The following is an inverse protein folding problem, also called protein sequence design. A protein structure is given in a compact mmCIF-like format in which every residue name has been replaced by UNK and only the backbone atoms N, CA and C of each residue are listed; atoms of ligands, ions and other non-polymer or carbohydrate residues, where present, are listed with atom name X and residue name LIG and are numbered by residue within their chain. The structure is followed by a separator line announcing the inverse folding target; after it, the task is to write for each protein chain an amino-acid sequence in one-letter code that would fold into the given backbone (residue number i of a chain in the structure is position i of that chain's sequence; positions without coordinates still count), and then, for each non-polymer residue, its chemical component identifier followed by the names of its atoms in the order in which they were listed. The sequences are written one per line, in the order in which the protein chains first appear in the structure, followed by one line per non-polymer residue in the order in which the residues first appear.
data_IF_807235488308
#
_entry.id   IF_807235488308
#
_cell.length_a   1.000
_cell.length_b   1.000
_cell.length_c   1.000
_cell.angle_alpha   90.00
_cell.angle_beta   90.00
_cell.angle_gamma   90.00
#
_symmetry.space_group_name_H-M   'P 1'
#
loop_
_entity.id
_entity.type
_entity.pdbx_description
1 polymer ?
#
# COMPACT_ATOMS: atom_id res chain seq x y z
N UNK A 1 -43.22 -1.54 2.80
CA UNK A 1 -42.26 -3.24 3.67
C UNK A 1 -41.11 -2.85 3.69
N UNK A 2 -40.44 -2.15 4.78
CA UNK A 2 -38.97 -2.27 4.69
C UNK A 2 -38.21 -3.38 5.55
N UNK A 3 -38.36 -4.65 5.17
CA UNK A 3 -37.88 -5.53 5.66
C UNK A 3 -36.65 -6.10 5.20
N UNK A 4 -35.45 -6.26 5.69
CA UNK A 4 -34.49 -7.21 5.60
C UNK A 4 -33.93 -7.87 4.32
N UNK A 5 -33.60 -7.00 3.66
CA UNK A 5 -32.33 -7.44 2.54
C UNK A 5 -30.66 -7.40 3.39
N UNK A 6 -30.79 -6.97 4.33
CA UNK A 6 -29.53 -7.12 5.00
C UNK A 6 -29.98 -8.47 5.95
N UNK A 7 -30.81 -9.71 5.52
CA UNK A 7 -31.29 -10.94 5.83
C UNK A 7 -29.78 -11.98 4.86
N UNK A 8 -29.86 -12.02 3.82
CA UNK A 8 -29.01 -12.63 2.89
C UNK A 8 -27.66 -12.56 2.93
N UNK A 9 -26.86 -12.23 3.93
CA UNK A 9 -25.58 -11.81 4.36
C UNK A 9 -24.26 -12.62 3.95
N UNK A 10 -24.01 -12.07 2.13
CA UNK A 10 -22.85 -12.78 2.36
C UNK A 10 -21.46 -12.62 3.03
N UNK A 11 -20.03 -12.50 2.67
CA UNK A 11 -19.28 -12.43 3.76
C UNK A 11 -19.07 -10.66 4.40
N UNK A 12 -19.52 -10.38 3.76
CA UNK A 12 -19.46 -8.96 4.18
C UNK A 12 -20.14 -8.21 4.73
N UNK A 13 -21.42 -9.19 5.03
CA UNK A 13 -22.13 -9.20 6.24
C UNK A 13 -21.81 -9.27 7.74
N UNK A 14 -20.73 -9.35 8.32
CA UNK A 14 -20.38 -10.04 9.46
C UNK A 14 -20.00 -8.78 10.16
N UNK A 15 -20.11 -8.89 11.65
CA UNK A 15 -20.15 -7.85 12.41
C UNK A 15 -18.67 -6.97 12.51
N UNK A 16 -17.44 -7.42 12.34
CA UNK A 16 -16.04 -6.61 11.49
C UNK A 16 -16.58 -5.98 10.53
N UNK A 17 -17.29 -5.87 9.48
CA UNK A 17 -17.56 -4.98 8.44
C UNK A 17 -18.70 -3.80 8.65
N UNK A 18 -19.31 -4.15 9.77
CA UNK A 18 -20.49 -3.47 10.65
C UNK A 18 -19.64 -2.03 11.45
N UNK A 19 -20.67 -0.97 10.93
CA UNK A 19 -20.31 0.37 11.98
C UNK A 19 -21.44 1.33 12.40
N UNK A 20 -21.44 2.03 13.55
CA UNK A 20 -22.65 2.63 13.74
C UNK A 20 -22.33 4.55 13.09
N UNK A 21 -23.12 4.43 12.18
CA UNK A 21 -23.36 5.77 11.72
C UNK A 21 -23.05 7.11 12.80
N UNK A 22 -22.51 8.21 12.44
CA UNK A 22 -22.58 9.60 12.97
C UNK A 22 -24.19 9.77 13.50
N UNK A 23 -24.20 10.06 14.09
CA UNK A 23 -25.88 10.79 14.59
C UNK A 23 -26.75 9.70 14.05
N UNK A 24 -27.07 8.94 13.97
CA UNK A 24 -27.83 7.74 13.43
C UNK A 24 -28.34 6.78 14.90
N UNK A 25 -29.05 5.45 14.08
CA UNK A 25 -29.62 4.47 15.33
C UNK A 25 -29.40 3.10 14.34
N UNK A 26 -28.55 2.29 14.82
CA UNK A 26 -28.63 0.72 14.59
C UNK A 26 -26.91 0.62 13.51
N UNK A 27 -26.72 -0.57 13.09
CA UNK A 27 -25.39 -0.85 12.48
C UNK A 27 -25.75 -0.59 10.91
N UNK A 28 -24.50 -0.24 9.71
CA UNK A 28 -24.63 -0.38 8.73
C UNK A 28 -22.99 -1.00 8.36
N UNK A 29 -23.61 -1.86 7.31
CA UNK A 29 -22.30 -2.42 6.52
C UNK A 29 -21.71 -1.36 5.31
N UNK A 30 -20.47 -1.78 4.93
CA UNK A 30 -19.64 -0.78 4.00
C UNK A 30 -20.69 -0.75 2.82
N UNK A 31 -20.22 0.77 1.52
CA UNK A 31 -20.93 0.13 0.03
C UNK A 31 -19.02 -1.02 -0.74
N UNK A 32 -18.09 -0.99 -0.10
CA UNK A 32 -17.04 -1.67 -1.29
C UNK A 32 -16.19 -2.34 0.23
N UNK A 33 -15.94 -3.48 -0.36
CA UNK A 33 -14.96 -4.56 0.36
C UNK A 33 -13.94 -4.86 -0.40
N UNK A 34 -12.60 -4.82 -0.26
CA UNK A 34 -11.62 -4.90 -0.84
C UNK A 34 -10.63 -5.44 0.27
N UNK A 35 -11.14 -7.27 0.61
CA UNK A 35 -10.00 -8.01 1.63
C UNK A 35 -9.23 -8.98 1.06
N UNK A 36 -8.05 -8.48 0.59
CA UNK A 36 -7.17 -8.80 0.16
C UNK A 36 -6.45 -10.00 0.21
N UNK A 37 -6.19 -10.11 1.76
CA UNK A 37 -6.11 -11.19 2.36
C UNK A 37 -6.62 -12.28 2.82
N UNK A 38 -7.88 -12.01 2.63
CA UNK A 38 -8.74 -13.30 2.22
C UNK A 38 -9.43 -13.89 0.98
N UNK A 39 -9.28 -13.11 -0.08
CA UNK A 39 -9.01 -13.37 -1.29
C UNK A 39 -10.87 -13.01 -1.55
N UNK A 40 -11.26 -11.31 -0.92
CA UNK A 40 -12.81 -11.32 -0.72
C UNK A 40 -13.11 -9.90 -1.50
N UNK A 41 -14.44 -9.91 -1.95
CA UNK A 41 -14.09 -8.43 -2.53
C UNK A 41 -16.00 -8.51 -2.96
N UNK A 42 -16.17 -7.07 -2.66
CA UNK A 42 -17.59 -6.98 -3.04
C UNK A 42 -18.02 -5.36 -3.07
N UNK A 43 -18.78 -5.27 -3.86
CA UNK A 43 -19.68 -3.44 -3.86
C UNK A 43 -20.74 -3.69 -4.67
N UNK A 44 -21.00 -2.37 -4.08
CA UNK A 44 -22.42 -2.41 -3.81
C UNK A 44 -23.48 -2.26 -5.21
N UNK A 45 -24.06 -2.89 -5.56
CA UNK A 45 -25.04 -3.29 -6.54
C UNK A 45 -25.60 -2.15 -7.60
N UNK A 46 -25.50 -0.41 -7.40
CA UNK A 46 -26.04 0.03 -7.69
C UNK A 46 -24.99 0.62 -9.00
N UNK A 47 -25.70 1.18 -9.75
CA UNK A 47 -24.98 1.87 -10.34
C UNK A 47 -24.66 3.01 -10.66
N UNK A 48 -23.32 3.40 -10.79
CA UNK A 48 -22.32 4.48 -11.19
C UNK A 48 -22.99 6.12 -10.42
N UNK A 49 -23.93 6.52 -11.50
CA UNK A 49 -24.90 7.10 -11.75
C UNK A 49 -25.64 7.46 -10.35
N UNK A 50 -26.14 6.07 -9.63
CA UNK A 50 -26.96 6.46 -8.53
C UNK A 50 -26.14 6.57 -7.26
N UNK A 51 -25.07 6.20 -7.12
CA UNK A 51 -23.90 5.96 -5.80
C UNK A 51 -24.46 7.55 -4.75
N UNK A 52 -24.41 8.99 -6.09
CA UNK A 52 -24.16 10.55 -5.33
C UNK A 52 -25.71 10.58 -4.30
N UNK A 53 -26.98 9.98 -5.30
CA UNK A 53 -28.16 10.31 -4.53
C UNK A 53 -28.93 9.14 -3.43
N UNK A 54 -27.87 7.89 -3.29
CA UNK A 54 -28.46 6.67 -2.72
C UNK A 54 -28.00 6.87 -1.20
N UNK A 55 -29.02 6.36 -0.38
CA UNK A 55 -29.10 6.22 1.23
C UNK A 55 -27.79 4.83 1.23
N UNK A 56 -27.54 5.15 2.39
CA UNK A 56 -26.29 4.79 2.78
C UNK A 56 -26.62 2.72 3.06
N UNK A 57 -27.72 2.71 3.10
CA UNK A 57 -28.37 1.46 3.30
C UNK A 57 -28.51 0.46 1.81
N UNK A 58 -28.68 1.81 1.18
CA UNK A 58 -28.87 0.84 -0.43
C UNK A 58 -27.71 0.28 -1.11
N UNK A 59 -26.81 1.40 -0.60
CA UNK A 59 -25.18 1.34 -0.92
C UNK A 59 -24.31 -0.34 0.11
N UNK A 60 -25.31 -0.44 0.96
CA UNK A 60 -24.90 -1.77 1.78
C UNK A 60 -25.31 -2.95 1.39
N UNK A 61 -26.01 -2.79 0.19
CA UNK A 61 -26.79 -3.83 -0.84
C UNK A 61 -25.22 -4.47 -1.50
N UNK A 62 -24.42 -5.30 -1.27
CA UNK A 62 -23.43 -5.55 -1.78
C UNK A 62 -23.83 -7.20 -2.66
N UNK A 63 -22.86 -7.06 -3.89
CA UNK A 63 -22.47 -8.24 -4.53
C UNK A 63 -20.84 -8.69 -4.18
N UNK A 64 -20.80 -10.06 -3.92
CA UNK A 64 -19.48 -10.64 -4.23
C UNK A 64 -18.64 -10.10 -5.96
N UNK A 65 -17.73 -9.82 -6.14
CA UNK A 65 -17.12 -9.27 -7.56
C UNK A 65 -15.51 -9.80 -7.30
N UNK A 66 -15.10 -9.28 -8.52
CA UNK A 66 -13.75 -9.93 -8.94
C UNK A 66 -13.26 -8.53 -8.37
N UNK A 67 -11.46 -8.60 -8.18
CA UNK A 67 -10.54 -7.55 -8.49
C UNK A 67 -10.76 -6.37 -9.27
N UNK A 68 -11.28 -6.53 -10.07
CA UNK A 68 -10.89 -5.59 -11.36
C UNK A 68 -12.24 -4.83 -10.95
N UNK A 69 -13.44 -5.36 -10.53
CA UNK A 69 -14.55 -4.48 -10.03
C UNK A 69 -14.22 -3.31 -9.33
N UNK A 70 -13.56 -3.42 -8.58
CA UNK A 70 -12.93 -2.29 -7.55
C UNK A 70 -11.72 -1.79 -8.08
N UNK A 71 -10.55 -2.15 -8.41
CA UNK A 71 -9.47 -1.67 -9.10
C UNK A 71 -8.85 -1.96 -10.39
N UNK A 72 -9.07 -0.80 -10.98
CA UNK A 72 -8.27 -1.15 -12.29
C UNK A 72 -6.53 -0.76 -12.24
N UNK A 73 -5.81 -2.33 -12.17
CA UNK A 73 -4.56 -2.02 -12.43
C UNK A 73 -3.59 -1.83 -13.54
N UNK A 74 -2.78 -1.27 -13.37
CA UNK A 74 -1.45 -1.55 -14.33
C UNK A 74 -0.26 -1.12 -14.21
N UNK A 75 0.27 -1.33 -15.27
CA UNK A 75 1.91 -1.68 -14.50
C UNK A 75 2.48 -1.86 -16.63
N UNK A 76 3.27 -1.20 -16.99
CA UNK A 76 4.14 -1.29 -17.99
C UNK A 76 4.50 -2.51 -18.37
N UNK A 77 5.23 -3.17 -17.13
CA UNK A 77 5.78 -3.75 -17.83
C UNK A 77 5.80 -6.01 -16.51
N UNK A 78 6.82 -6.52 -16.77
CA UNK A 78 6.72 -7.90 -15.78
C UNK A 78 7.22 -7.13 -14.73
N UNK A 79 6.77 -7.90 -13.48
CA UNK A 79 7.47 -7.61 -12.30
C UNK A 79 7.72 -8.67 -11.34
N UNK A 80 7.97 -9.07 -10.48
CA UNK A 80 8.13 -9.79 -9.16
C UNK A 80 7.33 -10.06 -8.10
N UNK A 81 7.53 -10.75 -7.69
CA UNK A 81 6.41 -11.28 -6.27
C UNK A 81 6.97 -12.62 -5.32
N UNK A 82 6.86 -12.16 -3.98
CA UNK A 82 6.80 -13.97 -3.49
C UNK A 82 5.39 -14.35 -3.50
N UNK A 83 4.94 -15.88 -4.05
CA UNK A 83 4.29 -16.50 -3.81
C UNK A 83 3.83 -17.31 -2.40
N UNK A 84 2.53 -17.82 -2.38
CA UNK A 84 2.46 -18.58 -1.43
C UNK A 84 3.18 -20.05 -1.12
N UNK A 85 4.26 -20.15 -1.90
CA UNK A 85 5.03 -21.32 -1.72
C UNK A 85 6.55 -21.08 -1.61
N UNK A 86 6.36 -19.44 -1.01
CA UNK A 86 8.00 -18.84 -0.26
C UNK A 86 8.18 -18.40 -1.73
N UNK A 87 8.56 -19.09 -3.07
CA UNK A 87 8.99 -18.52 -4.05
C UNK A 87 8.93 -17.29 -4.73
N UNK A 88 10.21 -16.73 -5.43
CA UNK A 88 9.97 -16.05 -6.65
C UNK A 88 9.17 -16.50 -7.91
N UNK A 89 7.71 -15.35 -7.98
CA UNK A 89 7.17 -15.65 -9.26
C UNK A 89 7.03 -13.66 -10.10
N UNK A 90 6.62 -14.34 -11.34
CA UNK A 90 6.59 -13.40 -12.09
C UNK A 90 5.01 -13.20 -12.63
N UNK A 91 4.85 -11.62 -12.38
CA UNK A 91 3.12 -11.16 -12.84
C UNK A 91 3.30 -10.44 -14.01
N UNK A 92 2.60 -10.77 -15.10
CA UNK A 92 2.63 -9.84 -16.48
C UNK A 92 2.54 -8.60 -16.08
N UNK A 93 2.81 -7.82 -17.15
CA UNK A 93 2.14 -6.11 -17.93
C UNK A 93 0.88 -6.40 -17.06
N UNK A 94 0.54 -5.04 -16.29
CA UNK A 94 -0.92 -5.45 -15.97
C UNK A 94 -1.88 -5.86 -14.87
N UNK A 95 -1.12 -7.22 -14.82
CA UNK A 95 -1.43 -8.18 -13.74
C UNK A 95 -0.84 -7.68 -12.05
N UNK A 96 -2.05 -7.63 -11.09
CA UNK A 96 -1.25 -7.10 -9.90
C UNK A 96 -0.84 -8.48 -9.54
N UNK A 97 0.05 -8.04 -8.01
CA UNK A 97 1.13 -9.09 -7.35
C UNK A 97 0.57 -8.92 -6.11
N UNK A 98 -0.35 -10.43 -5.68
CA UNK A 98 -0.37 -11.12 -4.46
C UNK A 98 0.41 -11.26 -4.02
N UNK A 99 1.52 -11.05 -2.93
CA UNK A 99 2.67 -11.14 -2.39
C UNK A 99 2.33 -12.07 -0.98
N UNK A 100 2.99 -12.41 -0.70
CA UNK A 100 3.13 -13.41 0.55
C UNK A 100 4.63 -13.96 1.24
N UNK A 101 5.42 -12.28 1.30
CA UNK A 101 6.76 -12.04 2.10
C UNK A 101 6.38 -12.37 3.15
N UNK A 102 5.72 -12.45 3.83
CA UNK A 102 5.36 -12.27 5.20
C UNK A 102 4.59 -13.38 5.60
N UNK A 103 4.01 -14.36 5.08
CA UNK A 103 3.06 -14.94 4.99
C UNK A 103 1.96 -15.24 4.49
N UNK A 104 1.13 -13.81 4.19
CA UNK A 104 0.10 -13.83 4.28
C UNK A 104 0.03 -13.06 2.80
N UNK A 105 -1.50 -13.93 2.46
CA UNK A 105 -1.36 -13.01 1.03
C UNK A 105 -1.81 -10.94 1.02
N UNK A 106 -1.36 -10.65 0.21
CA UNK A 106 -1.02 -8.99 0.71
C UNK A 106 -1.26 -8.48 -0.85
N UNK A 107 -1.42 -7.46 -1.46
CA UNK A 107 -1.37 -6.64 -3.15
C UNK A 107 -0.11 -5.95 -2.84
N UNK A 108 0.96 -6.33 -3.11
CA UNK A 108 2.02 -5.41 -3.33
C UNK A 108 2.13 -4.38 -4.32
N UNK A 109 2.29 -2.96 -3.59
CA UNK A 109 1.97 -1.99 -4.61
C UNK A 109 3.46 -1.49 -4.89
N UNK A 110 4.12 -1.03 -5.79
CA UNK A 110 6.01 -0.20 -5.64
C UNK A 110 5.64 0.82 -6.29
N UNK A 111 6.69 1.90 -6.05
CA UNK A 111 7.05 2.76 -7.41
C UNK A 111 8.17 2.28 -8.35
N UNK A 112 8.61 3.11 -9.08
CA UNK A 112 9.53 2.55 -10.03
C UNK A 112 10.77 2.19 -8.85
N UNK A 113 11.87 1.68 -9.87
CA UNK A 113 12.96 0.88 -8.99
C UNK A 113 14.20 0.38 -9.89
N UNK A 114 15.16 0.47 -9.57
CA UNK A 114 16.47 -0.05 -10.78
C UNK A 114 17.23 -1.10 -10.38
N UNK A 115 17.30 -2.08 -10.51
CA UNK A 115 18.67 -3.00 -10.25
C UNK A 115 19.89 -2.79 -11.15
N UNK A 116 20.88 -2.47 -10.02
CA UNK A 116 22.05 -1.35 -10.71
C UNK A 116 22.95 -3.06 -11.43
N UNK A 117 23.09 -3.97 -10.62
CA UNK A 117 23.30 -5.41 -11.00
C UNK A 117 23.54 -5.52 -11.96
N UNK A 118 24.63 -6.51 -12.72
CA UNK A 118 24.20 -7.24 -13.77
C UNK A 118 24.25 -8.73 -13.47
N UNK A 119 23.39 -9.72 -14.23
CA UNK A 119 23.49 -11.17 -14.21
C UNK A 119 22.85 -11.58 -12.33
N UNK A 120 21.80 -10.61 -12.00
CA UNK A 120 21.62 -10.83 -10.88
C UNK A 120 21.03 -11.98 -10.33
N UNK A 121 20.51 -13.18 -11.27
CA UNK A 121 20.09 -14.35 -10.76
C UNK A 121 21.52 -14.99 -10.08
N UNK A 122 22.47 -15.33 -10.28
CA UNK A 122 23.64 -15.66 -10.04
C UNK A 122 24.73 -14.80 -9.92
N UNK A 123 25.20 -14.22 -8.76
CA UNK A 123 25.64 -13.19 -8.40
C UNK A 123 27.35 -13.15 -8.78
N UNK A 124 28.56 -12.55 -9.97
CA UNK A 124 29.37 -12.76 -9.57
C UNK A 124 30.30 -11.60 -9.04
N UNK A 125 31.50 -11.86 -8.35
CA UNK A 125 32.27 -10.08 -8.24
C UNK A 125 32.07 -9.07 -9.15
N UNK A 126 31.75 -7.85 -8.68
CA UNK A 126 31.80 -6.91 -9.91
C UNK A 126 31.94 -5.27 -9.60
N UNK A 127 31.77 -4.53 -9.86
CA UNK A 127 32.05 -2.73 -9.69
C UNK A 127 30.93 -1.66 -10.22
N UNK A 128 29.99 -1.55 -9.58
CA UNK A 128 29.24 -0.35 -10.33
C UNK A 128 29.45 0.83 -10.06
N UNK A 129 29.19 1.92 -10.70
CA UNK A 129 29.61 3.28 -10.66
C UNK A 129 27.87 3.84 -10.17
N UNK A 130 27.75 4.18 -8.45
CA UNK A 130 26.88 5.05 -8.07
C UNK A 130 27.13 6.39 -7.27
N UNK A 131 25.97 7.22 -8.06
CA UNK A 131 25.71 8.80 -7.08
C UNK A 131 26.00 8.18 -5.76
N UNK A 132 26.33 9.46 -4.82
CA UNK A 132 26.08 9.67 -3.61
C UNK A 132 24.67 9.67 -3.07
N UNK A 133 24.10 8.44 -2.26
CA UNK A 133 22.95 8.31 -1.92
C UNK A 133 23.21 7.22 -1.26
N UNK A 134 21.51 6.73 -0.21
CA UNK A 134 21.58 5.35 0.47
C UNK A 134 20.88 4.62 -0.52
N UNK A 135 21.86 3.35 -0.55
CA UNK A 135 21.37 2.02 -1.36
C UNK A 135 20.83 0.94 -0.38
N UNK A 136 20.08 -0.02 -0.74
CA UNK A 136 20.15 -1.08 -0.67
C UNK A 136 20.56 -2.15 -1.61
N UNK A 137 21.47 -3.05 -0.86
CA UNK A 137 21.90 -4.48 -1.23
C UNK A 137 21.43 -5.71 -0.61
N UNK A 138 20.08 -6.27 -1.48
CA UNK A 138 19.76 -7.98 -0.87
C UNK A 138 20.16 -8.87 -1.76
N UNK A 139 19.97 -10.17 -1.17
CA UNK A 139 19.87 -11.50 -2.22
C UNK A 139 19.89 -12.40 -1.21
N UNK A 140 19.59 -13.66 -2.09
CA UNK A 140 18.88 -14.84 -1.25
C UNK A 140 20.45 -15.89 -1.78
N UNK A 141 20.23 -17.03 -0.37
CA UNK A 141 21.53 -17.95 -0.46
C UNK A 141 22.43 -17.61 0.57
N UNK A 142 23.51 -18.62 1.01
CA UNK A 142 24.46 -18.77 2.19
C UNK A 142 25.41 -18.36 1.38
N UNK A 143 26.03 -17.51 0.88
CA UNK A 143 26.99 -17.11 0.51
C UNK A 143 27.34 -15.38 1.27
N UNK A 144 28.35 -14.51 0.76
CA UNK A 144 28.23 -13.53 1.64
C UNK A 144 28.54 -12.55 0.21
N UNK A 145 28.27 -10.82 -0.04
CA UNK A 145 28.65 -9.74 -0.72
C UNK A 145 29.96 -8.96 0.59
N UNK A 146 30.68 -8.48 0.24
CA UNK A 146 31.74 -7.82 0.71
C UNK A 146 31.78 -6.41 0.10
N UNK A 147 31.44 -5.06 0.76
CA UNK A 147 31.53 -3.87 -0.15
C UNK A 147 32.71 -3.30 0.17
N UNK A 148 33.35 -2.43 -0.85
CA UNK A 148 34.46 -1.64 -0.83
C UNK A 148 33.94 -0.78 -1.88
N UNK A 149 35.41 0.73 -1.71
CA UNK A 149 35.11 2.07 -2.42
C UNK A 149 34.23 2.68 -1.98
N UNK A 150 33.05 2.91 -2.68
CA UNK A 150 31.88 3.94 -2.29
C UNK A 150 31.40 3.63 -1.42
N UNK A 151 31.35 2.48 -0.89
CA UNK A 151 30.94 2.29 1.09
C UNK A 151 31.83 0.72 1.32
N UNK A 152 31.80 0.53 2.64
CA UNK A 152 32.39 -0.44 3.49
C UNK A 152 31.32 -1.35 3.50
N UNK A 153 31.28 -2.48 4.00
CA UNK A 153 30.17 -3.33 5.09
C UNK A 153 30.63 -5.24 3.81
N UNK A 154 29.94 -6.11 5.12
CA UNK A 154 29.60 -6.80 4.68
C UNK A 154 27.98 -7.38 4.56
N UNK A 155 27.22 -7.89 4.10
CA UNK A 155 26.29 -8.93 4.07
C UNK A 155 26.19 -10.47 3.65
N UNK A 156 26.34 -11.36 4.70
CA UNK A 156 26.16 -12.77 4.92
C UNK A 156 24.32 -13.26 4.14
N UNK A 157 24.34 -14.21 3.39
CA UNK A 157 22.72 -14.85 4.26
C UNK A 157 22.95 -15.54 4.32
N UNK A 158 21.66 -16.08 4.63
CA UNK A 158 21.31 -17.44 6.01
C UNK A 158 20.23 -18.79 4.58
N UNK A 159 20.16 -18.41 3.70
CA UNK A 159 19.77 -19.79 2.50
C UNK A 159 18.97 -19.14 1.45
N UNK A 160 18.22 -20.16 0.99
CA UNK A 160 17.60 -19.78 -0.51
C UNK A 160 16.23 -19.12 -0.54
N UNK A 161 15.75 -19.79 0.72
CA UNK A 161 14.06 -19.02 0.36
C UNK A 161 14.15 -17.72 1.51
N UNK A 162 14.79 -17.32 2.57
CA UNK A 162 15.17 -16.05 3.05
C UNK A 162 16.14 -14.72 2.33
N UNK A 163 15.76 -14.07 1.91
CA UNK A 163 16.51 -12.71 1.61
C UNK A 163 16.55 -12.00 2.89
N UNK A 164 18.47 -11.55 2.58
CA UNK A 164 19.06 -10.68 3.39
C UNK A 164 18.97 -9.36 2.80
N UNK A 165 19.37 -8.82 3.72
CA UNK A 165 19.66 -6.97 2.98
C UNK A 165 20.58 -6.11 3.96
N UNK A 166 21.60 -5.47 3.17
CA UNK A 166 22.35 -4.13 4.18
C UNK A 166 21.50 -3.13 3.12
N UNK A 167 20.94 -2.10 4.53
CA UNK A 167 21.45 -0.45 3.96
C UNK A 167 22.47 0.09 4.05
N UNK A 168 23.22 1.41 3.17
CA UNK A 168 24.11 1.81 3.47
C UNK A 168 24.41 2.93 2.50
N UNK A 169 24.69 4.20 3.53
CA UNK A 169 25.06 5.74 2.74
C UNK A 169 26.21 5.09 1.56
N UNK A 170 26.38 5.61 0.81
CA UNK A 170 27.37 5.59 -0.50
C UNK A 170 27.87 7.03 -1.12
N UNK A 171 29.11 7.26 -0.75
CA UNK A 171 29.70 8.40 -1.57
C UNK A 171 29.50 7.78 -3.08
N UNK A 172 29.58 9.11 -4.31
CA UNK A 172 29.81 9.03 -4.97
C UNK A 172 31.11 8.31 -6.03
N UNK A 173 31.00 7.11 -6.62
CA UNK A 173 32.09 6.63 -7.14
C UNK A 173 31.64 4.85 -7.49
N UNK A 174 32.73 4.16 -7.61
CA UNK A 174 33.08 3.22 -8.03
C UNK A 174 32.27 1.97 -6.51
N UNK A 175 31.44 1.32 -6.71
CA UNK A 175 31.16 0.46 -5.41
C UNK A 175 31.63 -1.23 -5.63
N UNK A 176 32.30 -1.62 -5.20
CA UNK A 176 32.92 -2.93 -5.49
C UNK A 176 32.18 -4.09 -4.69
N UNK A 177 31.54 -5.28 -5.48
CA UNK A 177 30.95 -6.28 -4.43
C UNK A 177 31.85 -7.12 -4.63
N UNK A 178 32.12 -8.01 -3.89
CA UNK A 178 33.17 -9.13 -3.63
C UNK A 178 32.35 -10.01 -3.46
N UNK A 179 31.86 -11.09 -4.33
CA UNK A 179 30.95 -12.26 -3.51
C UNK A 179 31.81 -13.66 -3.55
N UNK A 180 31.45 -14.04 -2.46
CA UNK A 180 31.76 -15.38 -2.01
C UNK A 180 30.32 -16.26 -1.99
N UNK A 181 30.76 -17.44 -2.54
CA UNK A 181 29.72 -18.42 -1.84
C UNK A 181 28.63 -17.91 -2.85
N UNK A 182 27.31 -18.96 -2.71
CA UNK A 182 26.28 -18.73 -3.52
C UNK A 182 25.21 -17.50 -2.84
N UNK A 183 25.49 -16.51 -4.05
CA UNK A 183 24.59 -15.11 -3.96
C UNK A 183 23.87 -15.56 -4.95
N UNK A 184 22.53 -15.68 -4.93
CA UNK A 184 21.23 -15.34 -5.79
C UNK A 184 20.19 -14.41 -5.71
N UNK A 185 19.57 -14.10 -6.57
CA UNK A 185 18.62 -13.02 -7.35
C UNK A 185 18.80 -11.84 -6.59
N UNK A 186 20.15 -11.14 -6.60
CA UNK A 186 20.69 -10.10 -6.35
C UNK A 186 20.22 -8.84 -6.47
N UNK A 187 20.12 -7.63 -5.83
CA UNK A 187 19.37 -6.41 -5.64
C UNK A 187 20.38 -5.14 -5.15
N UNK A 188 20.85 -4.45 -5.99
CA UNK A 188 21.38 -3.11 -5.69
C UNK A 188 20.37 -1.82 -5.61
N UNK A 189 19.73 -1.57 -5.43
CA UNK A 189 18.70 -0.61 -5.83
C UNK A 189 18.92 0.99 -5.07
N UNK A 190 18.71 1.63 -5.58
CA UNK A 190 18.35 3.46 -4.53
C UNK A 190 17.46 3.30 -3.34
N UNK A 191 17.78 3.76 -2.42
CA UNK A 191 16.65 3.86 -1.06
C UNK A 191 17.43 2.87 0.10
N UNK A 192 16.60 3.00 0.73
CA UNK A 192 16.41 2.62 2.31
C UNK A 192 15.53 1.17 2.31
N UNK A 193 15.39 0.52 1.49
CA UNK A 193 14.66 -0.97 1.70
C UNK A 193 15.06 -1.39 0.14
N UNK A 194 14.91 -3.02 0.27
CA UNK A 194 14.73 -3.94 -0.86
C UNK A 194 13.21 -3.94 -1.52
N UNK A 195 12.96 -3.10 -2.74
CA UNK A 195 11.63 -3.38 -3.39
C UNK A 195 11.95 -5.23 -3.88
N UNK A 196 10.68 -5.89 -4.50
CA UNK A 196 10.63 -6.89 -5.19
C UNK A 196 11.94 -6.98 -6.16
N UNK A 197 12.38 -8.31 -6.28
CA UNK A 197 13.30 -8.88 -7.12
C UNK A 197 13.13 -8.45 -8.44
N UNK A 198 14.39 -7.62 -9.35
CA UNK A 198 14.31 -7.40 -10.87
C UNK A 198 15.43 -8.16 -11.46
N UNK A 199 15.05 -8.87 -12.09
CA UNK A 199 15.91 -9.82 -13.13
C UNK A 199 16.70 -8.75 -13.87
N UNK A 200 18.21 -9.35 -13.89
CA UNK A 200 18.98 -8.19 -14.83
C UNK A 200 20.16 -9.41 -15.56
N UNK A 201 20.39 -9.17 -16.97
CA UNK A 201 21.18 -9.72 -17.61
C UNK A 201 22.60 -9.40 -17.45
N UNK A 202 22.91 -9.04 -19.08
CA UNK A 202 23.97 -7.83 -19.21
C UNK A 202 23.98 -6.30 -18.95
N UNK A 203 22.41 -6.27 -18.30
CA UNK A 203 22.67 -4.70 -18.30
C UNK A 203 21.32 -4.44 -16.79
N UNK A 204 21.76 -3.81 -16.21
CA UNK A 204 20.72 -3.08 -15.25
C UNK A 204 19.31 -2.98 -15.71
N UNK A 205 18.43 -3.07 -15.26
CA UNK A 205 17.01 -2.88 -15.65
C UNK A 205 16.17 -2.41 -14.57
N UNK A 206 15.32 -1.71 -14.79
CA UNK A 206 13.64 -0.82 -14.22
C UNK A 206 12.69 -1.61 -14.06
N UNK A 207 11.87 -1.80 -12.88
CA UNK A 207 10.67 -2.03 -12.89
C UNK A 207 9.88 -0.98 -12.97
N UNK A 208 9.12 -0.78 -14.11
CA UNK A 208 8.24 0.48 -13.73
C UNK A 208 6.99 0.07 -12.24
N UNK A 209 6.39 1.74 -12.07
CA UNK A 209 5.57 1.75 -10.99
C UNK A 209 4.30 1.14 -10.93
N UNK A 210 2.98 0.37 -10.04
CA UNK A 210 2.44 -0.40 -9.87
C UNK A 210 1.49 1.06 -10.12
N UNK A 211 0.29 1.26 -10.48
CA UNK A 211 -1.25 1.72 -10.46
C UNK A 211 -1.80 1.12 -9.99
N UNK A 212 -2.31 1.02 -8.68
CA UNK A 212 -4.05 0.84 -8.17
C UNK A 212 -4.97 1.98 -8.39
N UNK A 213 -5.31 1.92 -9.71
CA UNK A 213 -7.16 2.80 -9.92
C UNK A 213 -7.93 2.75 -9.47
N UNK A 214 -8.97 3.36 -8.42
CA UNK A 214 -10.22 2.79 -7.73
C UNK A 214 -11.21 2.69 -9.65
N UNK A 215 -12.03 1.88 -9.38
CA UNK A 215 -12.87 1.94 -10.41
C UNK A 215 -13.89 3.05 -10.26
N UNK A 216 -14.73 3.53 -11.35
CA UNK A 216 -15.57 4.73 -11.12
C UNK A 216 -16.84 4.58 -10.35
N UNK A 217 -16.97 3.00 -10.13
CA UNK A 217 -17.68 3.23 -9.16
C UNK A 217 -17.43 3.17 -7.33
N UNK A 218 -15.99 2.19 -7.34
CA UNK A 218 -15.03 2.23 -6.00
C UNK A 218 -15.31 4.19 -5.79
N UNK A 219 -14.52 4.48 -6.83
CA UNK A 219 -14.13 6.09 -6.93
C UNK A 219 -15.31 7.00 -6.21
N UNK A 220 -16.71 6.42 -6.74
CA UNK A 220 -17.92 7.45 -6.39
C UNK A 220 -18.14 6.93 -5.04
N UNK A 221 -17.90 6.08 -4.24
CA UNK A 221 -18.26 6.02 -3.19
C UNK A 221 -17.39 6.41 -2.22
N UNK A 222 -15.95 6.99 -3.03
CA UNK A 222 -15.48 8.09 -1.74
C UNK A 222 -15.28 9.31 -1.86
N UNK A 223 -16.33 9.80 -2.86
CA UNK A 223 -16.55 11.09 -3.70
C UNK A 223 -17.79 11.55 -2.56
N UNK A 224 -18.61 11.03 -1.81
CA UNK A 224 -20.00 11.40 -1.04
C UNK A 224 -19.27 12.23 -0.31
N UNK A 225 -20.78 12.99 0.44
CA UNK A 225 -20.52 14.24 1.79
C UNK A 225 -20.31 13.68 2.64
N UNK A 226 -20.80 12.40 2.82
CA UNK A 226 -20.55 11.77 4.19
C UNK A 226 -19.63 10.43 3.94
N UNK A 227 -18.60 9.70 4.37
CA UNK A 227 -17.67 8.95 4.21
C UNK A 227 -16.95 8.00 5.36
N UNK A 228 -16.50 6.80 5.07
CA UNK A 228 -15.49 6.66 6.57
C UNK A 228 -14.73 5.08 4.95
N UNK A 229 -13.35 5.68 5.62
CA UNK A 229 -12.67 4.60 4.99
C UNK A 229 -11.61 3.94 5.76
N UNK A 230 -10.84 2.96 5.82
CA UNK A 230 -9.96 2.25 6.25
C UNK A 230 -9.22 1.46 5.04
N UNK A 231 -7.89 1.80 5.01
CA UNK A 231 -6.87 0.88 4.64
C UNK A 231 -5.92 0.31 5.88
N UNK A 232 -5.49 -0.80 5.72
CA UNK A 232 -4.58 -2.09 6.51
C UNK A 232 -3.35 -2.13 5.55
N UNK A 233 -2.38 -1.97 5.94
CA UNK A 233 -1.38 -2.40 5.18
C UNK A 233 -0.13 -2.29 6.32
N UNK A 234 1.21 -3.31 5.63
CA UNK A 234 2.11 -3.23 6.05
C UNK A 234 2.91 -2.32 5.12
N UNK A 235 3.78 -1.43 5.95
CA UNK A 235 4.57 -0.38 5.30
C UNK A 235 6.08 -0.46 5.63
N UNK A 236 6.72 -0.57 4.83
CA UNK A 236 8.43 -0.75 5.08
C UNK A 236 8.54 0.98 5.08
N UNK A 237 8.47 1.78 6.35
CA UNK A 237 9.00 3.25 6.28
C UNK A 237 10.31 3.65 5.99
N UNK A 238 10.38 4.41 5.10
CA UNK A 238 11.79 5.59 5.21
C UNK A 238 11.59 6.67 5.41
N UNK A 239 12.45 7.39 6.27
CA UNK A 239 12.60 8.34 6.85
C UNK A 239 13.32 9.53 6.08
N UNK A 240 12.39 10.59 6.27
CA UNK A 240 12.39 11.91 4.93
C UNK A 240 11.69 11.97 3.66
N UNK A 241 10.62 10.57 3.43
CA UNK A 241 9.64 10.35 2.50
C UNK A 241 8.08 10.89 2.93
N UNK A 242 7.70 11.18 1.86
CA UNK A 242 5.98 11.46 1.67
C UNK A 242 5.32 10.33 1.20
N UNK A 243 4.33 9.38 1.89
CA UNK A 243 3.72 8.61 1.82
C UNK A 243 2.58 8.32 0.62
N UNK A 244 1.80 8.22 0.18
CA UNK A 244 0.41 8.57 -0.21
C UNK A 244 -0.45 6.96 -0.18
N UNK A 245 -0.65 6.66 0.54
CA UNK A 245 -1.41 5.36 0.87
C UNK A 245 -2.79 5.56 -0.02
N UNK A 246 -3.50 6.53 0.04
CA UNK A 246 -4.79 6.36 -0.62
C UNK A 246 -4.68 7.75 -1.47
N UNK A 247 -4.33 8.25 -2.77
CA UNK A 247 -4.77 9.53 -3.26
C UNK A 247 -5.10 10.03 -4.37
N UNK A 248 -5.44 11.45 -4.43
CA UNK A 248 -5.94 11.62 -6.43
C UNK A 248 -5.00 12.58 -7.01
N UNK A 249 -5.58 13.66 -6.97
CA UNK A 249 -4.06 14.99 -7.01
C UNK A 249 -3.53 15.45 -5.82
N UNK A 250 -3.90 14.81 -4.77
CA UNK A 250 -3.78 15.11 -3.17
C UNK A 250 -3.64 14.01 -2.38
N UNK A 251 -3.30 14.26 -1.22
CA UNK A 251 -3.46 12.72 -0.43
C UNK A 251 -4.43 13.25 0.38
N UNK A 252 -5.44 11.80 0.17
CA UNK A 252 -6.64 11.16 1.31
C UNK A 252 -6.11 11.00 2.23
N UNK A 253 -5.00 10.16 2.04
CA UNK A 253 -4.31 9.16 3.51
C UNK A 253 -3.20 9.32 3.31
N UNK A 254 -2.27 9.42 3.88
CA UNK A 254 -0.77 9.00 3.75
C UNK A 254 -0.06 9.93 5.51
N UNK A 255 1.59 9.94 5.04
CA UNK A 255 2.11 10.19 5.92
C UNK A 255 3.29 11.68 5.15
N UNK A 256 3.33 12.32 6.10
CA UNK A 256 4.57 13.27 5.72
C UNK A 256 6.32 12.40 6.33
N UNK A 257 6.86 13.42 5.60
CA UNK A 257 8.48 13.21 5.92
C UNK A 257 8.60 12.72 7.48
N UNK A 258 8.32 13.32 8.57
CA UNK A 258 7.75 13.20 9.79
C UNK A 258 7.97 12.04 9.81
N UNK A 259 7.16 11.09 9.00
CA UNK A 259 6.19 9.93 9.34
C UNK A 259 4.94 10.41 10.06
N UNK A 260 4.36 11.58 10.25
CA UNK A 260 3.06 11.91 10.51
C UNK A 260 2.05 11.50 9.73
N UNK A 261 1.17 10.77 10.06
CA UNK A 261 -0.44 10.78 9.51
C UNK A 261 -0.95 12.15 9.28
N UNK A 262 -0.87 12.46 7.75
CA UNK A 262 -1.80 13.77 6.93
C UNK A 262 -2.92 13.30 6.09
N UNK A 263 -3.61 14.33 5.97
CA UNK A 263 -4.44 14.65 5.13
C UNK A 263 -4.27 16.06 4.14
N UNK A 264 -3.75 15.96 2.96
CA UNK A 264 -3.71 17.13 1.98
C UNK A 264 -4.86 17.12 0.89
N UNK A 265 -4.63 18.71 0.74
CA UNK A 265 -5.73 19.24 -0.43
C UNK A 265 -5.06 20.03 -1.30
N UNK A 266 -4.06 20.12 -1.70
CA UNK A 266 -2.74 20.77 -2.36
C UNK A 266 -1.74 21.88 -1.43
N UNK A 267 -2.78 22.45 -1.21
CA UNK A 267 -2.00 23.63 -0.09
C UNK A 267 -0.89 23.86 1.24
N UNK A 268 -1.28 22.39 1.64
CA UNK A 268 -0.55 22.08 3.30
C UNK A 268 -1.42 21.25 3.71
N UNK A 269 -0.39 20.12 4.61
CA UNK A 269 -1.24 19.35 5.46
C UNK A 269 -2.38 20.07 6.25
N UNK A 270 -3.36 19.51 6.31
CA UNK A 270 -4.46 20.03 6.95
C UNK A 270 -5.06 19.32 8.49
N UNK A 271 -3.91 18.40 8.26
CA UNK A 271 -4.66 17.78 9.85
C UNK A 271 -3.11 16.86 9.78
N UNK A 272 -2.86 16.65 11.08
CA UNK A 272 -1.71 15.59 11.20
C UNK A 272 -1.79 15.30 12.44
N UNK A 273 -1.32 14.16 12.96
CA UNK A 273 -0.88 13.75 13.82
C UNK A 273 0.48 13.85 14.68
N UNK A 274 0.23 14.32 15.86
CA UNK A 274 1.61 14.92 16.60
C UNK A 274 2.79 13.95 16.14
N UNK A 275 2.11 12.51 16.91
CA UNK A 275 3.45 11.23 16.99
C UNK A 275 3.48 11.05 15.67
N UNK A 276 4.78 10.42 15.73
CA UNK A 276 4.68 9.46 14.20
C UNK A 276 4.71 8.57 14.64
N UNK A 277 4.73 7.13 13.49
CA UNK A 277 4.34 6.15 13.26
C UNK A 277 5.42 5.56 13.37
N UNK A 278 5.67 4.41 13.81
CA UNK A 278 6.76 3.28 14.58
C UNK A 278 6.90 2.94 12.88
N UNK A 279 8.52 2.01 12.77
CA UNK A 279 8.77 1.47 11.39
C UNK A 279 8.03 -0.38 11.61
N UNK A 280 7.58 -0.67 10.62
CA UNK A 280 7.38 -1.86 10.33
C UNK A 280 6.25 -2.58 10.96
N UNK A 281 5.23 -1.76 11.10
CA UNK A 281 3.58 -2.47 11.77
C UNK A 281 2.53 -2.69 10.60
N UNK A 282 1.94 -3.57 10.67
CA UNK A 282 0.90 -3.54 10.40
C UNK A 282 -0.41 -2.65 10.88
N UNK A 283 -0.98 -1.94 10.50
CA UNK A 283 -1.76 -0.68 10.71
C UNK A 283 -3.09 -0.49 9.65
N UNK A 284 -3.92 -0.23 10.47
CA UNK A 284 -5.03 0.08 9.96
C UNK A 284 -5.20 1.73 9.71
N UNK A 285 -5.07 2.53 8.93
CA UNK A 285 -5.55 4.14 9.08
C UNK A 285 -6.77 4.43 8.36
N UNK A 286 -7.59 4.93 9.37
CA UNK A 286 -8.97 5.19 8.89
C UNK A 286 -9.10 6.91 8.95
N UNK A 287 -9.65 7.05 8.08
CA UNK A 287 -10.49 8.52 7.77
C UNK A 287 -11.69 8.42 7.71
N UNK A 288 -12.33 9.80 8.33
CA UNK A 288 -14.30 10.20 8.00
C UNK A 288 -14.45 11.43 7.85
N UNK A 289 -15.06 11.50 6.72
CA UNK A 289 -15.61 12.88 7.01
C UNK A 289 -17.25 13.14 6.86
N UNK A 290 -17.85 14.09 7.05
CA UNK A 290 -18.78 14.44 6.97
C UNK A 290 -19.35 16.47 6.39
N UNK A 291 -20.93 16.75 6.42
CA UNK A 291 -21.02 18.17 6.63
C UNK A 291 -20.18 19.20 7.59
N UNK A 292 -19.70 18.48 9.04
CA UNK A 292 -19.26 19.00 10.08
C UNK A 292 -17.96 18.73 10.51
N UNK A 293 -17.30 18.07 9.23
CA UNK A 293 -15.25 17.87 9.39
C UNK A 293 -15.18 16.42 8.68
N UNK A 294 -14.21 16.66 9.28
CA UNK A 294 -13.34 15.07 9.30
C UNK A 294 -12.87 14.64 10.10
N UNK A 295 -11.98 13.42 10.60
CA UNK A 295 -11.60 12.78 11.39
C UNK A 295 -10.53 11.59 10.62
N UNK A 296 -9.32 11.80 11.04
CA UNK A 296 -8.31 10.50 11.06
C UNK A 296 -7.90 9.73 12.49
N UNK A 297 -7.80 8.32 12.26
CA UNK A 297 -7.23 7.89 13.18
C UNK A 297 -6.24 6.77 12.74
N UNK A 298 -5.20 6.31 13.27
CA UNK A 298 -4.33 5.16 13.13
C UNK A 298 -3.43 4.99 14.55
N UNK A 299 -3.24 3.99 14.74
CA UNK A 299 -2.82 3.02 16.06
C UNK A 299 -3.03 3.25 17.08
N UNK A 300 -3.96 4.38 17.67
CA UNK A 300 -4.93 4.49 18.69
C UNK A 300 -4.70 6.12 18.78
N UNK A 301 -3.73 6.83 18.13
CA UNK A 301 -4.39 8.37 17.33
C UNK A 301 -5.34 8.53 16.42
N UNK A 302 -5.66 9.58 16.90
CA UNK A 302 -6.77 10.84 16.01
C UNK A 302 -6.42 11.69 15.97
N UNK A 303 -7.02 13.13 15.16
CA UNK A 303 -7.27 13.88 14.96
C UNK A 303 -7.77 14.14 13.96
N UNK A 304 -8.86 15.58 13.98
CA UNK A 304 -9.62 16.02 13.26
C UNK A 304 -9.72 17.68 13.30
N UNK A 305 -10.96 18.26 12.61
CA UNK A 305 -10.92 19.40 12.53
C UNK A 305 -12.40 19.63 11.54
N UNK A 306 -12.82 20.51 11.40
CA UNK A 306 -14.16 21.24 10.47
C UNK A 306 -14.14 21.32 9.13
N UNK A 307 -13.27 20.80 8.48
CA UNK A 307 -12.87 20.71 7.08
C UNK A 307 -13.25 19.25 5.76
N UNK A 308 -13.83 19.88 5.08
CA UNK A 308 -14.00 18.61 4.25
C UNK A 308 -13.13 18.54 3.14
N UNK A 309 -12.60 16.94 2.69
CA UNK A 309 -11.74 17.01 1.60
C UNK A 309 -12.71 17.35 0.48
N UNK A 310 -11.49 18.00 -0.65
CA UNK A 310 -12.14 18.00 -2.06
C UNK A 310 -11.67 17.03 -2.63
N UNK A 311 -11.74 16.28 -3.84
CA UNK A 311 -11.61 15.28 -4.29
C UNK A 311 -11.58 15.45 -6.44
N UNK A 312 -10.10 15.75 -6.63
CA UNK A 312 -10.53 16.00 -8.12
C UNK A 312 -10.15 14.74 -8.83
N UNK A 313 -10.29 14.45 -10.03
CA UNK A 313 -8.84 13.22 -10.39
C UNK A 313 -9.37 11.51 -10.11
N UNK A 314 -8.41 11.07 -10.20
CA UNK A 314 -8.62 9.96 -10.47
C UNK A 314 -7.72 8.87 -9.02
N UNK A 315 -8.81 8.40 -8.29
CA UNK A 315 -8.38 7.68 -6.78
C UNK A 315 -7.42 6.51 -6.82
N UNK A 316 -6.48 6.43 -6.29
CA UNK A 316 -5.48 5.30 -6.02
C UNK A 316 -5.23 4.90 -4.64
N UNK A 317 -4.76 3.75 -4.76
CA UNK A 317 -4.27 3.11 -3.48
C UNK A 317 -3.02 2.66 -3.67
N UNK A 318 -1.72 3.13 -2.98
CA UNK A 318 -0.71 3.35 -2.86
C UNK A 318 -0.04 4.34 -3.50
N UNK A 319 -0.46 5.12 -4.35
CA UNK A 319 -0.34 6.48 -4.88
C UNK A 319 -0.72 7.57 -5.01
N UNK A 320 -0.44 8.49 -5.36
CA UNK A 320 -1.40 9.77 -6.10
C UNK A 320 -0.90 9.95 -7.96
N UNK A 321 -1.85 11.13 -8.51
CA UNK A 321 -1.79 11.02 -9.45
C UNK A 321 -0.56 12.26 -9.94
N UNK A 322 0.33 12.30 -8.50
CA UNK A 322 1.77 12.71 -8.88
C UNK A 322 3.12 12.42 -9.05
N UNK A 323 2.77 11.03 -8.93
CA UNK A 323 3.82 10.16 -8.59
C UNK A 323 4.30 9.78 -7.74
N UNK A 324 4.00 10.25 -6.72
CA UNK A 324 4.33 9.84 -4.67
C UNK A 324 3.54 8.79 -4.58
N UNK A 325 4.45 7.59 -4.21
CA UNK A 325 4.14 6.63 -4.04
C UNK A 325 3.92 6.35 -1.78
N UNK A 326 2.83 5.15 -2.15
CA UNK A 326 3.39 3.84 -0.47
C UNK A 326 4.02 2.66 -0.48
N UNK A 327 5.29 2.57 -1.22
CA UNK A 327 5.31 0.99 -1.30
C UNK A 327 5.05 0.22 0.15
N UNK A 328 4.65 -1.15 -0.47
CA UNK A 328 4.24 -1.73 0.69
C UNK A 328 3.09 -3.04 0.06
N UNK A 329 2.46 -3.48 1.41
CA UNK A 329 1.87 -4.49 1.55
C UNK A 329 0.08 -4.18 1.84
N UNK A 330 -0.47 -4.42 1.11
CA UNK A 330 -1.55 -3.74 1.47
C UNK A 330 -2.53 -5.09 1.42
N UNK A 331 -3.40 -4.71 3.06
CA UNK A 331 -4.47 -6.32 3.12
C UNK A 331 -5.81 -5.76 2.87
N UNK A 332 -6.64 -4.55 2.78
CA UNK A 332 -7.63 -3.81 3.15
C UNK A 332 -7.90 -2.81 2.74
N UNK A 333 -8.87 -2.45 2.11
CA UNK A 333 -9.66 -1.13 1.50
C UNK A 333 -11.14 -1.90 1.70
N UNK A 334 -11.41 -1.20 2.92
CA UNK A 334 -12.95 -0.43 2.88
C UNK A 334 -13.87 0.66 3.22
N UNK A 335 -14.65 1.08 2.31
CA UNK A 335 -15.69 1.91 2.23
C UNK A 335 -16.55 1.90 2.58
N UNK A 336 -17.28 2.63 3.97
CA UNK A 336 -18.13 2.97 4.51
C UNK A 336 -18.83 4.12 3.80
N UNK A 337 -20.17 3.79 2.83
CA UNK A 337 -20.84 5.55 2.29
C UNK A 337 -21.64 6.18 3.68
N UNK A 338 -21.02 6.66 4.41
CA UNK A 338 -21.49 6.94 5.61
C UNK A 338 -20.34 7.81 6.63
N UNK A 339 -20.56 8.21 7.56
CA UNK A 339 -19.36 8.72 8.18
C UNK A 339 -19.96 8.08 9.40
N UNK A 340 -18.92 7.35 10.19
CA UNK A 340 -18.98 6.31 11.40
C UNK A 340 -18.77 6.84 12.33
N UNK A 341 -19.18 6.57 14.06
CA UNK A 341 -18.49 7.28 15.10
C UNK A 341 -17.38 7.63 15.12
N UNK A 342 -16.79 8.36 15.79
CA UNK A 342 -15.24 8.43 16.00
C UNK A 342 -14.72 7.27 16.72
N UNK A 343 -15.49 6.49 17.48
CA UNK A 343 -15.11 5.77 18.20
C UNK A 343 -14.84 4.47 17.40
N UNK A 344 -15.60 4.20 16.38
CA UNK A 344 -15.36 2.97 15.67
C UNK A 344 -14.77 3.26 14.79
N UNK A 345 -13.97 4.42 14.67
CA UNK A 345 -13.16 4.78 13.45
C UNK A 345 -11.35 4.57 14.03
N UNK A 346 -11.37 5.06 15.52
CA UNK A 346 -10.70 4.75 16.02
C UNK A 346 -10.20 2.64 16.50
N UNK A 347 -11.17 2.19 16.42
CA UNK A 347 -11.18 0.72 16.88
C UNK A 347 -10.93 0.22 16.10
N UNK A 348 -11.73 0.43 14.42
CA UNK A 348 -10.83 -0.29 13.38
C UNK A 348 -9.71 0.08 12.64
N UNK A 349 -8.80 1.45 13.27
CA UNK A 349 -8.08 1.80 12.78
C UNK A 349 -6.62 1.54 13.77
N UNK A 350 -7.32 0.83 14.42
CA UNK A 350 -5.91 0.11 15.34
C UNK A 350 -4.92 -0.76 14.39
N UNK A 351 -3.71 -1.28 15.23
CA UNK A 351 -3.03 -1.75 14.60
C UNK A 351 -3.21 -3.26 14.73
N UNK A 352 -3.08 -4.00 13.54
CA UNK A 352 -3.65 -5.66 13.85
C UNK A 352 -2.64 -6.29 13.69
N UNK A 353 -2.53 -7.81 14.03
CA UNK A 353 -2.54 -8.77 13.46
C UNK A 353 -2.68 -9.56 12.62
#
# INVERSE_FOLDING_TARGET
MTGNLQAAQGFWGVPAYQALPAGGSGVLGPGAVLDIGRDRYALTRLAVAAIPAAAASELAALSACSFEKLITFTRSATATYVGSDGLIHSAAANAPRFDHTNGRRQLLLEGPATNLLLNSAVLSTQSVAVPAATYTLSFYGTGSVTLAGASSGSLSGFGSTTRVSLTFVATAGALTMTVAGSVANAQLESGSRASSYIPTTGSAATRPADSARLTDAAAELVRRDAVSILVQAFQPFETGSTRRWMGTSYTILGLDTGKKPSQWDGAGPLLSVSSGVNDQVDLGFGVAWDGSGRRMSIAGASAGDAHQPAFTGNVFLGRDNSGNFAPGWYDQLIIWPFRMTNADLAAKAAAYT
#
